data_IF_470922004170
#
_entry.id   IF_470922004170
#
_cell.length_a   1.000
_cell.length_b   1.000
_cell.length_c   1.000
_cell.angle_alpha   90.00
_cell.angle_beta   90.00
_cell.angle_gamma   90.00
#
_symmetry.space_group_name_H-M   'P 1'
#
loop_
_entity.id
_entity.type
_entity.pdbx_description
1 polymer ?
#
# COMPACT_ATOMS: atom_id res chain seq x y z
N UNK A 1 59.45 35.90 17.66
CA UNK A 1 59.07 34.92 16.42
C UNK A 1 57.64 34.40 16.56
N UNK A 2 57.39 34.14 15.65
CA UNK A 2 55.74 34.27 15.32
C UNK A 2 54.54 32.79 15.91
N UNK A 3 53.78 32.66 16.39
CA UNK A 3 52.52 32.10 15.82
C UNK A 3 51.28 32.34 16.47
N UNK A 4 50.20 32.93 15.82
CA UNK A 4 48.90 32.69 16.12
C UNK A 4 48.25 31.83 15.75
N UNK A 5 47.29 31.06 16.04
CA UNK A 5 46.96 30.16 15.72
C UNK A 5 45.24 30.25 15.35
N UNK A 6 45.00 30.71 13.93
CA UNK A 6 43.27 31.17 13.84
C UNK A 6 42.82 29.60 13.30
N UNK A 7 41.64 29.41 14.76
CA UNK A 7 41.22 28.19 14.65
C UNK A 7 39.91 29.23 13.43
N UNK A 8 40.04 28.34 12.42
CA UNK A 8 38.89 28.56 11.19
C UNK A 8 37.68 27.13 12.02
N UNK A 9 36.29 27.45 11.99
CA UNK A 9 34.75 26.99 12.53
C UNK A 9 35.03 26.97 11.11
N UNK A 10 34.79 25.59 10.53
CA UNK A 10 34.05 25.33 9.41
C UNK A 10 32.81 24.85 9.88
N UNK A 11 31.29 25.61 9.62
CA UNK A 11 30.22 25.65 10.20
C UNK A 11 30.00 24.70 8.54
N UNK A 12 29.95 23.78 9.31
CA UNK A 12 28.83 22.40 8.30
C UNK A 12 27.74 22.55 8.55
N UNK A 13 27.02 23.19 7.24
CA UNK A 13 25.77 23.18 7.13
C UNK A 13 24.95 21.57 6.34
N UNK A 14 24.81 20.94 7.48
CA UNK A 14 24.01 20.05 7.30
C UNK A 14 22.79 19.79 6.41
N UNK A 15 22.86 19.64 5.06
CA UNK A 15 21.24 19.64 4.24
C UNK A 15 20.68 18.27 5.12
N UNK A 16 19.68 18.70 5.81
CA UNK A 16 18.51 18.01 5.70
C UNK A 16 17.82 17.24 4.55
N UNK A 17 17.85 16.59 3.42
CA UNK A 17 17.28 16.10 3.11
C UNK A 17 15.87 15.35 3.53
N UNK A 18 14.87 16.05 2.96
CA UNK A 18 13.42 16.07 3.16
C UNK A 18 12.80 14.74 2.60
N UNK A 19 13.06 13.94 3.13
CA UNK A 19 12.76 12.46 2.17
C UNK A 19 11.38 12.37 2.28
N UNK A 20 10.82 12.68 0.89
CA UNK A 20 9.79 12.95 0.37
C UNK A 20 9.01 11.89 0.91
N UNK A 21 7.68 11.87 1.93
CA UNK A 21 6.71 10.41 1.90
C UNK A 21 5.99 10.73 1.29
N UNK A 22 4.80 9.70 1.47
CA UNK A 22 3.63 9.31 1.17
C UNK A 22 2.76 10.52 1.77
N UNK A 23 1.59 11.23 1.49
CA UNK A 23 1.28 12.06 2.48
C UNK A 23 -0.23 11.76 2.65
N UNK A 24 -1.04 12.11 3.38
CA UNK A 24 -2.65 12.10 3.68
C UNK A 24 -3.11 13.29 4.46
N UNK A 25 -3.63 13.82 3.54
CA UNK A 25 -4.69 15.20 4.28
C UNK A 25 -6.11 14.52 4.73
N UNK A 26 -6.63 15.02 6.04
CA UNK A 26 -7.37 14.80 6.30
C UNK A 26 -8.65 16.13 6.75
N UNK A 27 -9.48 16.56 5.65
CA UNK A 27 -10.79 16.84 5.36
C UNK A 27 -12.02 16.95 6.27
N UNK A 28 -12.37 17.19 7.30
CA UNK A 28 -13.88 16.21 8.01
C UNK A 28 -13.56 14.20 7.99
N UNK A 29 -14.55 13.98 7.31
CA UNK A 29 -14.41 12.51 7.54
C UNK A 29 -13.55 12.12 6.38
N UNK A 30 -12.85 12.96 5.45
CA UNK A 30 -12.71 12.41 3.86
C UNK A 30 -10.64 12.29 3.90
N UNK A 31 -10.33 10.98 3.65
CA UNK A 31 -8.84 11.50 3.78
C UNK A 31 -8.48 11.26 2.32
N UNK A 32 -7.54 12.70 1.80
CA UNK A 32 -6.96 12.26 0.59
C UNK A 32 -5.60 11.99 0.75
N UNK A 33 -5.03 11.09 -0.34
CA UNK A 33 -3.51 10.47 0.30
C UNK A 33 -3.30 10.55 -1.77
N UNK A 34 -1.80 11.20 -1.36
CA UNK A 34 -0.75 11.69 -2.11
C UNK A 34 0.29 11.27 -2.09
N UNK A 35 0.86 10.02 -3.21
CA UNK A 35 1.61 9.82 -3.07
C UNK A 35 3.41 10.52 -3.05
N UNK A 36 4.07 10.04 -2.66
CA UNK A 36 5.54 10.12 -2.88
C UNK A 36 6.27 10.67 -3.43
N UNK A 37 6.01 9.46 -4.60
CA UNK A 37 6.52 9.58 -5.72
C UNK A 37 7.54 8.16 -6.13
N UNK A 38 8.33 8.13 -7.59
CA UNK A 38 8.82 7.01 -7.23
C UNK A 38 9.93 6.10 -6.13
N UNK A 39 10.05 5.06 -5.72
CA UNK A 39 10.60 4.54 -4.50
C UNK A 39 10.14 4.83 -3.44
N UNK A 40 9.09 5.68 -3.08
CA UNK A 40 8.74 6.50 -1.60
C UNK A 40 7.80 5.39 -1.21
N UNK A 41 8.14 4.52 -0.52
CA UNK A 41 6.74 3.70 0.49
C UNK A 41 5.42 4.98 1.34
N UNK A 42 4.33 4.66 0.58
CA UNK A 42 3.00 4.91 0.78
C UNK A 42 2.48 4.25 1.73
N UNK A 43 2.82 3.03 1.60
CA UNK A 43 1.87 1.97 2.83
C UNK A 43 1.96 2.46 4.40
N UNK A 44 2.56 3.31 5.17
CA UNK A 44 1.75 3.54 5.88
C UNK A 44 0.96 4.84 6.01
N UNK A 45 1.31 5.90 4.92
CA UNK A 45 0.16 7.06 4.51
C UNK A 45 -1.21 6.59 4.52
N UNK A 46 -1.11 5.40 3.86
CA UNK A 46 -2.24 4.68 3.47
C UNK A 46 -3.53 3.87 4.45
N UNK A 47 -2.59 3.38 5.57
CA UNK A 47 -2.77 2.56 6.78
C UNK A 47 -3.41 3.92 7.64
N UNK A 48 -2.55 5.12 7.86
CA UNK A 48 -3.27 6.44 8.37
C UNK A 48 -4.28 6.57 7.97
N UNK A 49 -4.98 6.72 6.68
CA UNK A 49 -6.01 7.22 6.01
C UNK A 49 -7.30 6.15 6.49
N UNK A 50 -7.36 4.85 6.54
CA UNK A 50 -7.97 3.92 7.05
C UNK A 50 -8.24 4.14 8.11
N UNK A 51 -6.97 4.30 9.17
CA UNK A 51 -7.57 4.56 10.47
C UNK A 51 -8.20 5.70 10.85
N UNK A 52 -7.94 6.84 10.23
CA UNK A 52 -8.53 8.06 10.44
C UNK A 52 -10.10 8.33 10.07
N UNK A 53 -10.43 7.66 8.87
CA UNK A 53 -11.22 8.25 7.58
C UNK A 53 -11.83 6.64 7.32
N UNK A 54 -11.46 5.13 8.00
CA UNK A 54 -12.51 4.35 8.03
C UNK A 54 -13.79 4.13 8.40
N UNK A 55 -14.08 4.86 9.21
CA UNK A 55 -15.56 5.08 10.06
C UNK A 55 -16.24 6.29 9.78
N UNK A 56 -17.63 6.26 8.98
CA UNK A 56 -17.92 6.92 8.63
C UNK A 56 -17.35 7.86 7.79
N UNK A 57 -16.86 7.93 6.74
CA UNK A 57 -15.71 8.10 6.03
C UNK A 57 -15.03 7.84 4.68
N UNK A 58 -14.52 8.60 3.72
CA UNK A 58 -13.83 8.81 3.10
C UNK A 58 -12.49 8.47 2.38
N UNK A 59 -12.06 8.04 2.03
CA UNK A 59 -10.53 7.49 1.92
C UNK A 59 -10.39 7.69 -0.24
N UNK A 60 -9.48 8.99 -0.84
CA UNK A 60 -9.39 9.19 -1.91
C UNK A 60 -8.13 8.94 -2.14
N UNK A 61 -7.84 7.80 -3.19
CA UNK A 61 -6.65 7.76 -3.61
C UNK A 61 -6.82 8.61 -5.13
N UNK A 62 -5.85 9.38 -5.28
CA UNK A 62 -5.46 10.54 -6.52
C UNK A 62 -5.65 9.48 -7.54
N UNK A 63 -5.12 10.45 -9.12
CA UNK A 63 -4.76 9.61 -10.11
C UNK A 63 -3.09 9.41 -10.01
N UNK A 64 -2.54 8.71 -9.00
CA UNK A 64 -1.59 8.95 -9.21
C UNK A 64 -0.96 7.34 -8.53
N UNK A 65 0.25 6.71 -8.92
CA UNK A 65 1.38 5.95 -8.23
C UNK A 65 1.58 6.10 -7.16
N UNK A 66 0.81 4.57 -5.94
CA UNK A 66 1.31 4.68 -4.88
C UNK A 66 2.00 3.50 -4.55
N UNK A 67 3.36 3.51 -4.18
CA UNK A 67 4.26 2.18 -3.84
C UNK A 67 3.90 2.12 -2.58
N UNK A 68 3.44 0.95 -2.63
CA UNK A 68 3.37 0.01 -1.43
C UNK A 68 4.23 -1.33 -1.14
N UNK A 69 4.92 -1.01 0.05
CA UNK A 69 6.24 -1.38 0.06
C UNK A 69 5.95 -2.42 1.28
N UNK A 70 4.72 -2.66 1.93
CA UNK A 70 4.60 -3.02 3.29
C UNK A 70 2.80 -3.64 2.90
N UNK A 71 2.93 -4.47 3.81
CA UNK A 71 1.20 -5.46 4.08
C UNK A 71 0.38 -4.29 4.34
N UNK A 72 -0.73 -4.18 4.54
CA UNK A 72 -1.47 -3.68 4.75
C UNK A 72 -2.97 -4.04 5.51
N UNK A 73 -3.03 -3.88 6.45
CA UNK A 73 -4.29 -4.74 6.85
C UNK A 73 -5.47 -3.22 7.66
N UNK A 74 -6.66 -3.08 6.65
CA UNK A 74 -7.30 -2.22 6.61
C UNK A 74 -9.01 -2.43 7.02
N UNK A 75 -8.59 -3.64 7.99
CA UNK A 75 -10.10 -4.06 8.18
C UNK A 75 -10.75 -3.40 9.38
N UNK A 76 -12.05 -4.01 9.85
CA UNK A 76 -13.18 -3.24 10.51
C UNK A 76 -13.67 -2.01 10.29
N UNK A 77 -13.98 -1.75 9.10
CA UNK A 77 -14.26 -0.61 8.48
C UNK A 77 -15.59 -0.43 8.70
N UNK A 78 -16.03 0.93 8.82
CA UNK A 78 -17.81 1.03 8.57
C UNK A 78 -18.37 2.25 7.59
N UNK A 79 -19.07 1.96 7.31
CA UNK A 79 -19.86 3.06 6.57
C UNK A 79 -18.50 3.71 5.65
N UNK A 80 -17.61 3.22 4.85
CA UNK A 80 -16.81 4.01 4.52
C UNK A 80 -16.56 3.29 2.64
N UNK A 81 -16.54 4.97 2.10
CA UNK A 81 -16.38 4.79 0.46
C UNK A 81 -14.44 4.92 0.45
N UNK A 82 -14.35 4.16 -0.55
CA UNK A 82 -12.89 3.87 -0.65
C UNK A 82 -12.70 4.34 -3.00
N UNK A 83 -12.42 5.77 -2.59
CA UNK A 83 -12.33 5.73 -4.08
C UNK A 83 -10.56 5.80 -4.44
N UNK A 84 -10.60 4.23 -5.80
CA UNK A 84 -9.43 4.00 -6.19
C UNK A 84 -8.88 4.89 -7.50
N UNK A 85 -8.36 5.60 -7.76
CA UNK A 85 -8.04 6.54 -8.93
C UNK A 85 -6.74 6.55 -9.47
N UNK A 86 -6.33 5.82 -8.69
CA UNK A 86 -4.77 5.42 -8.68
C UNK A 86 -4.13 3.99 -9.18
N UNK A 87 -2.86 4.25 -9.56
CA UNK A 87 -2.07 2.48 -9.74
C UNK A 87 -1.76 2.11 -7.98
N UNK A 88 -1.90 1.34 -7.46
CA UNK A 88 -1.39 0.73 -6.23
C UNK A 88 -0.18 -0.17 -6.57
N UNK A 89 0.60 0.06 -6.71
CA UNK A 89 2.06 -0.75 -7.16
C UNK A 89 2.92 -1.46 -6.20
N UNK A 90 2.58 -2.61 -6.14
CA UNK A 90 3.58 -3.42 -4.87
C UNK A 90 4.82 -3.84 -5.02
N UNK A 91 5.42 -3.56 -4.22
CA UNK A 91 7.33 -3.98 -4.22
C UNK A 91 7.32 -5.03 -4.59
N UNK A 92 8.82 -4.86 -4.97
CA UNK A 92 9.48 -6.18 -5.47
C UNK A 92 10.41 -6.98 -4.46
N UNK A 93 10.49 -6.46 -3.18
CA UNK A 93 11.51 -7.59 -2.11
C UNK A 93 10.18 -8.56 -1.69
N UNK A 94 11.06 -9.97 -3.04
CA UNK A 94 10.19 -11.16 -2.35
C UNK A 94 10.75 -11.41 -0.58
N UNK A 95 11.81 -10.88 -0.46
CA UNK A 95 12.30 -11.73 0.93
C UNK A 95 11.45 -11.01 2.11
N UNK A 96 10.66 -9.77 2.19
CA UNK A 96 9.55 -8.86 2.75
C UNK A 96 8.99 -9.80 2.98
N UNK A 97 8.35 -10.17 1.55
CA UNK A 97 6.83 -10.30 1.39
C UNK A 97 6.67 -11.71 1.86
N UNK A 98 7.84 -12.63 1.66
CA UNK A 98 8.03 -13.79 2.11
C UNK A 98 7.47 -13.91 4.01
N UNK A 99 8.25 -13.26 4.42
CA UNK A 99 7.99 -12.96 6.06
C UNK A 99 7.30 -12.35 6.72
N UNK A 100 6.66 -11.26 5.65
CA UNK A 100 5.44 -10.49 5.98
C UNK A 100 3.98 -10.23 5.68
N UNK A 101 3.66 -11.08 4.69
CA UNK A 101 2.72 -11.20 4.07
C UNK A 101 1.23 -12.29 5.43
N UNK A 102 0.36 -11.41 5.16
CA UNK A 102 -0.52 -11.64 6.10
C UNK A 102 -1.12 -12.86 6.16
N UNK A 103 -1.00 -14.00 7.46
CA UNK A 103 -1.55 -15.26 7.00
C UNK A 103 -2.93 -15.42 6.47
N UNK A 104 -3.38 -16.53 5.30
CA UNK A 104 -4.73 -16.53 5.15
C UNK A 104 -5.43 -17.94 6.42
N UNK A 105 -4.39 -18.30 7.15
CA UNK A 105 -4.93 -20.08 7.65
C UNK A 105 -5.39 -20.95 6.96
N UNK A 106 -5.19 -20.73 5.81
CA UNK A 106 -5.67 -21.48 4.65
C UNK A 106 -4.87 -22.43 3.64
N UNK A 107 -4.54 -23.22 3.02
CA UNK A 107 -3.35 -23.48 1.91
C UNK A 107 -1.94 -23.16 2.51
N UNK A 108 -1.04 -22.75 3.49
CA UNK A 108 -0.55 -21.79 3.88
C UNK A 108 -0.34 -20.37 2.87
N UNK A 109 -1.53 -20.15 2.52
CA UNK A 109 -1.37 -18.78 1.73
C UNK A 109 -1.67 -17.71 2.37
N UNK A 110 -0.84 -16.43 1.59
CA UNK A 110 -0.70 -15.30 2.73
C UNK A 110 -1.25 -13.92 1.90
N UNK A 111 -1.47 -12.54 2.25
CA UNK A 111 -2.08 -11.79 1.51
C UNK A 111 -1.34 -10.37 1.53
N UNK A 112 -1.31 -9.51 0.63
CA UNK A 112 -0.69 -8.12 0.52
C UNK A 112 -1.05 -7.48 1.10
N UNK A 113 -2.35 -7.41 1.29
CA UNK A 113 -3.50 -6.95 1.77
C UNK A 113 -4.98 -7.07 1.99
N UNK A 114 -5.32 -6.98 3.64
CA UNK A 114 -6.61 -7.26 4.25
C UNK A 114 -7.33 -6.27 4.23
N UNK A 115 -8.60 -5.74 2.82
CA UNK A 115 -9.67 -4.67 3.41
C UNK A 115 -11.09 -5.21 3.60
N UNK A 116 -11.22 -5.00 4.53
CA UNK A 116 -12.34 -5.17 4.87
C UNK A 116 -13.32 -4.89 6.20
N UNK A 117 -14.36 -5.21 6.25
CA UNK A 117 -15.69 -4.37 6.93
C UNK A 117 -17.06 -4.54 6.50
N UNK A 118 -17.77 -3.28 6.97
CA UNK A 118 -19.51 -3.45 6.95
C UNK A 118 -19.57 -2.07 6.20
N UNK A 119 -20.89 -2.32 5.25
CA UNK A 119 -21.00 -1.19 4.54
C UNK A 119 -19.98 -0.39 3.55
N UNK A 120 -19.22 -1.16 2.87
CA UNK A 120 -17.64 -0.47 2.44
C UNK A 120 -18.55 -0.41 0.63
N UNK A 121 -18.19 0.95 -0.09
CA UNK A 121 -18.72 1.30 -1.03
C UNK A 121 -17.03 1.79 -1.44
N UNK A 122 -16.12 0.95 -2.57
CA UNK A 122 -14.96 0.44 -3.33
C UNK A 122 -15.24 0.46 -4.53
N UNK A 123 -14.74 2.04 -5.00
CA UNK A 123 -15.14 2.07 -6.31
C UNK A 123 -13.71 2.46 -7.56
N UNK A 124 -13.39 2.08 -8.51
CA UNK A 124 -11.90 2.00 -8.73
C UNK A 124 -12.37 2.77 -10.67
N UNK A 125 -13.70 3.21 -10.74
CA UNK A 125 -13.94 3.97 -12.00
C UNK A 125 -13.65 3.35 -13.45
N UNK A 126 -13.19 1.93 -13.43
CA UNK A 126 -12.72 1.26 -14.69
C UNK A 126 -11.32 1.16 -15.04
N UNK A 127 -10.39 2.13 -14.04
CA UNK A 127 -8.84 2.26 -14.28
C UNK A 127 -8.50 2.14 -13.18
N UNK A 128 -8.83 2.58 -11.81
CA UNK A 128 -8.09 2.35 -10.20
C UNK A 128 -7.65 0.76 -10.61
N UNK A 129 -6.13 0.68 -10.48
CA UNK A 129 -5.25 -0.30 -10.17
C UNK A 129 -4.80 -0.94 -9.26
N UNK A 130 -4.80 -2.31 -9.57
CA UNK A 130 -3.90 -3.06 -8.38
C UNK A 130 -2.63 -3.46 -9.61
N UNK A 131 -1.62 -3.34 -9.27
CA UNK A 131 -0.39 -4.27 -10.37
C UNK A 131 0.39 -4.69 -9.34
N UNK A 132 0.26 -6.05 -9.02
CA UNK A 132 1.18 -6.67 -8.50
C UNK A 132 2.39 -6.91 -8.28
N UNK A 133 2.99 -6.25 -9.89
CA UNK A 133 4.36 -6.03 -10.42
C UNK A 133 5.09 -7.63 -10.42
N UNK A 134 4.01 -8.61 -10.86
CA UNK A 134 4.07 -10.42 -11.20
C UNK A 134 5.41 -10.76 -11.46
N UNK A 135 5.86 -10.13 -12.81
CA UNK A 135 7.04 -10.43 -13.52
C UNK A 135 8.17 -11.14 -12.47
N UNK A 136 8.56 -10.40 -11.07
CA UNK A 136 9.83 -11.14 -9.94
C UNK A 136 9.19 -12.00 -9.88
N UNK A 137 7.89 -12.63 -9.40
CA UNK A 137 7.20 -13.89 -8.71
C UNK A 137 7.00 -14.94 -9.99
N UNK A 138 6.91 -14.43 -10.94
CA UNK A 138 7.01 -15.29 -12.10
C UNK A 138 8.67 -16.33 -12.11
N UNK A 139 9.36 -15.38 -12.28
CA UNK A 139 10.60 -16.07 -11.81
C UNK A 139 11.17 -16.69 -11.08
N UNK A 140 10.62 -16.10 -9.98
CA UNK A 140 10.64 -16.38 -8.67
C UNK A 140 10.30 -18.07 -8.28
N UNK A 141 8.98 -18.23 -8.98
CA UNK A 141 8.31 -19.45 -8.89
C UNK A 141 8.86 -20.57 -10.15
N UNK A 142 9.63 -20.03 -10.80
CA UNK A 142 10.43 -21.05 -11.41
C UNK A 142 8.83 -22.16 -12.25
N UNK A 143 7.86 -21.79 -13.00
CA UNK A 143 6.78 -22.29 -13.21
C UNK A 143 6.07 -23.56 -12.05
N UNK A 144 6.44 -23.01 -10.70
CA UNK A 144 5.35 -23.49 -9.54
C UNK A 144 4.55 -22.69 -9.02
N UNK A 145 3.24 -23.28 -9.85
CA UNK A 145 1.81 -22.60 -9.92
C UNK A 145 1.35 -22.18 -8.29
N UNK A 146 1.54 -22.88 -7.42
CA UNK A 146 1.20 -22.81 -5.97
C UNK A 146 2.31 -22.75 -4.82
N UNK A 147 3.52 -22.03 -5.62
CA UNK A 147 4.94 -21.95 -4.29
C UNK A 147 4.08 -20.87 -3.28
N UNK A 148 4.49 -21.83 -2.25
CA UNK A 148 4.37 -20.98 -0.99
C UNK A 148 4.32 -19.61 -0.46
N UNK A 149 3.80 -19.08 -0.10
CA UNK A 149 4.29 -17.38 0.64
C UNK A 149 3.95 -16.70 -0.55
N UNK A 150 3.51 -17.35 -1.82
CA UNK A 150 3.16 -15.86 -2.75
C UNK A 150 2.02 -15.30 -2.11
N UNK A 151 2.38 -13.64 -1.97
CA UNK A 151 0.90 -13.14 -1.31
C UNK A 151 -0.21 -13.03 -2.92
N UNK A 152 -1.37 -13.24 -1.98
CA UNK A 152 -2.81 -12.33 -2.87
C UNK A 152 -2.71 -10.58 -2.99
N UNK A 153 -3.15 -10.13 -4.04
CA UNK A 153 -3.11 -9.12 -4.01
C UNK A 153 -3.92 -8.03 -3.04
N UNK A 154 -4.68 -8.40 -3.31
CA UNK A 154 -6.09 -7.86 -2.64
C UNK A 154 -6.86 -9.66 -1.93
N UNK A 155 -6.94 -9.19 -0.36
CA UNK A 155 -8.30 -10.34 0.46
C UNK A 155 -9.61 -8.98 0.64
N UNK A 156 -10.69 -9.34 0.04
CA UNK A 156 -11.30 -8.59 1.01
C UNK A 156 -11.84 -9.59 1.95
N UNK A 157 -12.03 -8.99 3.47
CA UNK A 157 -12.09 -9.87 4.37
C UNK A 157 -13.27 -9.39 5.29
N UNK A 158 -14.22 -10.16 5.61
CA UNK A 158 -15.09 -10.17 6.82
C UNK A 158 -15.62 -9.61 5.92
N UNK A 159 -16.50 -8.78 4.97
CA UNK A 159 -17.21 -7.70 4.75
C UNK A 159 -18.58 -8.49 4.68
N UNK A 160 -19.18 -7.27 4.78
CA UNK A 160 -20.59 -7.37 4.88
C UNK A 160 -21.65 -5.51 4.12
N UNK A 161 -22.55 -6.22 3.50
CA UNK A 161 -23.31 -5.34 2.40
C UNK A 161 -21.97 -3.73 2.07
N UNK A 162 -21.30 -4.81 1.11
CA UNK A 162 -20.04 -4.04 0.96
C UNK A 162 -20.47 -4.48 -0.85
N UNK A 163 -20.04 -3.33 -1.56
CA UNK A 163 -19.46 -3.73 -2.64
C UNK A 163 -18.05 -3.09 -3.60
N UNK A 164 -17.65 -3.67 -4.13
CA UNK A 164 -15.96 -3.35 -4.87
C UNK A 164 -16.46 -3.51 -6.57
N UNK A 165 -16.29 -2.15 -7.31
CA UNK A 165 -16.44 -2.27 -8.45
C UNK A 165 -15.45 -1.48 -9.82
N UNK A 166 -14.94 -1.53 -10.52
CA UNK A 166 -14.57 -0.60 -11.54
C UNK A 166 -12.94 -0.82 -10.84
N UNK A 167 -12.58 -1.72 -10.41
CA UNK A 167 -11.46 -2.47 -10.12
C UNK A 167 -10.34 -3.20 -11.60
N UNK A 168 -9.19 -2.55 -11.74
CA UNK A 168 -8.30 -2.75 -12.53
C UNK A 168 -7.50 -3.93 -11.70
N UNK A 169 -6.97 -5.36 -12.51
CA UNK A 169 -6.04 -6.10 -12.02
C UNK A 169 -5.11 -6.64 -12.93
N UNK A 170 -3.55 -6.39 -12.50
CA UNK A 170 -2.31 -6.10 -13.04
C UNK A 170 -1.41 -7.55 -12.71
N UNK A 171 -0.96 -8.35 -13.65
CA UNK A 171 0.05 -9.21 -12.83
C UNK A 171 0.10 -9.14 -11.43
N UNK A 172 -0.80 -9.96 -10.62
CA UNK A 172 -0.46 -10.27 -9.23
C UNK A 172 0.17 -11.21 -8.93
N UNK A 173 1.19 -10.90 -8.14
CA UNK A 173 1.68 -11.96 -7.71
C UNK A 173 1.42 -13.31 -7.76
N UNK A 174 0.25 -13.78 -6.95
CA UNK A 174 -0.72 -15.27 -7.14
C UNK A 174 -2.07 -14.49 -7.64
N UNK A 175 -2.88 -14.82 -6.99
CA UNK A 175 -4.30 -14.96 -6.88
C UNK A 175 -4.56 -13.40 -6.64
N UNK A 176 -5.27 -12.79 -7.76
CA UNK A 176 -5.71 -11.54 -7.73
C UNK A 176 -6.44 -10.83 -6.46
N UNK A 177 -7.89 -11.33 -6.57
CA UNK A 177 -8.72 -11.74 -5.69
C UNK A 177 -9.02 -12.75 -4.67
N UNK A 178 -9.32 -12.38 -3.32
CA UNK A 178 -9.42 -13.53 -2.37
C UNK A 178 -10.67 -13.04 -1.92
N UNK A 179 -11.92 -13.67 -1.68
CA UNK A 179 -12.79 -13.41 -0.45
C UNK A 179 -13.32 -13.72 0.61
N UNK A 180 -13.10 -13.39 1.37
CA UNK A 180 -13.47 -14.36 2.73
C UNK A 180 -14.73 -13.83 3.46
#
# INVERSE_FOLDING_TARGET
>A
MAMTRLWRFILGSSLIVLSKAGTMVKEGNQCTLTPGGEGVDDSQAIADAFDQCGQNGHVLFQNATYHIERVLNTTGLSNCTVDIQGTLLWGTDIKYWLNNSLPLGYQNQSSAWFLGGTDLHVQGFGYGTFDGNGQVWYDYSAGISNLKGRPHALTIWDTKNSTFRGLRFVQSQMWYVLVL
#
